data_IF_906792954644
#
_entry.id   IF_906792954644
#
_cell.length_a   1.000
_cell.length_b   1.000
_cell.length_c   1.000
_cell.angle_alpha   90.00
_cell.angle_beta   90.00
_cell.angle_gamma   90.00
#
_symmetry.space_group_name_H-M   'P 1'
#
loop_
_entity.id
_entity.type
_entity.pdbx_description
1 polymer ?
#
# COMPACT_ATOMS: atom_id res chain seq x y z
N UNK A 1 18.89 -6.30 12.46
CA UNK A 1 18.07 -5.19 12.15
C UNK A 1 18.78 -3.58 12.44
N UNK A 2 18.82 -2.47 11.78
CA UNK A 2 19.41 -1.45 11.82
C UNK A 2 18.85 -0.45 12.27
N UNK A 3 19.93 -0.07 13.89
CA UNK A 3 18.86 0.75 14.91
C UNK A 3 19.47 2.23 15.42
N UNK A 4 20.57 2.65 13.87
CA UNK A 4 20.37 4.23 14.17
C UNK A 4 20.95 4.34 12.40
N UNK A 5 19.91 5.25 11.96
CA UNK A 5 20.09 5.42 10.79
C UNK A 5 21.19 6.61 10.47
N UNK A 6 21.69 7.14 11.74
CA UNK A 6 23.36 7.24 11.68
C UNK A 6 24.52 6.80 11.17
N UNK A 7 24.32 5.32 11.28
CA UNK A 7 25.50 4.77 10.36
C UNK A 7 25.03 4.26 8.88
N UNK A 8 24.34 4.91 8.65
CA UNK A 8 23.89 4.06 6.97
C UNK A 8 24.32 4.48 5.78
N UNK A 9 26.00 4.19 5.54
CA UNK A 9 27.00 5.10 4.64
C UNK A 9 26.05 4.70 3.34
N UNK A 10 24.95 6.00 3.11
CA UNK A 10 24.28 6.34 1.56
C UNK A 10 25.54 6.78 1.01
N UNK A 11 25.24 6.43 -0.15
CA UNK A 11 26.10 7.27 -1.22
C UNK A 11 25.68 8.78 -1.28
N UNK A 12 26.53 9.97 -1.20
CA UNK A 12 26.18 11.42 -1.56
C UNK A 12 25.26 12.06 -1.97
N UNK A 13 24.49 11.02 -2.83
CA UNK A 13 23.26 11.53 -4.20
C UNK A 13 21.84 11.11 -3.24
N UNK A 14 22.03 10.20 -2.03
CA UNK A 14 20.90 9.91 -1.62
C UNK A 14 20.39 10.65 0.09
N UNK A 15 19.22 10.69 0.22
CA UNK A 15 18.75 11.36 1.47
C UNK A 15 17.54 10.19 2.22
N UNK A 16 17.20 10.44 3.40
CA UNK A 16 16.46 9.87 4.02
C UNK A 16 15.71 10.54 4.67
N UNK A 17 14.08 10.12 5.19
CA UNK A 17 13.23 10.39 6.12
C UNK A 17 12.65 9.41 7.24
N UNK A 18 13.30 9.58 8.13
CA UNK A 18 12.47 8.19 9.35
C UNK A 18 11.22 8.59 10.36
N UNK A 19 10.38 7.97 10.23
CA UNK A 19 9.52 7.74 11.48
C UNK A 19 9.45 6.51 12.47
N UNK A 20 10.21 7.00 13.54
CA UNK A 20 10.57 6.38 14.73
C UNK A 20 9.13 6.24 15.42
N UNK A 21 9.38 4.74 16.12
CA UNK A 21 7.82 4.82 17.34
C UNK A 21 8.22 6.02 18.02
N UNK A 22 7.43 6.48 18.81
CA UNK A 22 7.63 6.97 20.28
C UNK A 22 7.52 6.23 21.53
N UNK A 23 8.39 6.19 22.35
CA UNK A 23 8.74 5.05 23.95
C UNK A 23 9.24 3.82 23.94
N UNK A 24 10.06 3.80 22.90
CA UNK A 24 10.47 2.15 23.31
C UNK A 24 12.56 2.30 23.47
N UNK A 25 12.47 1.56 24.97
CA UNK A 25 13.80 1.48 25.32
C UNK A 25 14.98 0.73 24.74
N UNK A 26 14.29 0.51 23.70
CA UNK A 26 15.21 -0.42 22.62
C UNK A 26 14.92 0.05 21.22
N UNK A 27 15.75 0.13 20.59
CA UNK A 27 15.91 0.36 19.26
C UNK A 27 15.01 -0.78 18.32
N UNK A 28 13.72 -0.49 18.29
CA UNK A 28 12.83 -1.40 17.46
C UNK A 28 11.63 -1.19 16.74
N UNK A 29 11.71 -1.19 15.64
CA UNK A 29 10.27 -0.83 15.19
C UNK A 29 10.86 0.97 14.48
N UNK A 30 10.08 1.30 13.31
CA UNK A 30 10.37 2.75 12.71
C UNK A 30 10.39 2.60 10.95
N UNK A 31 9.79 3.34 10.27
CA UNK A 31 10.05 3.35 8.63
C UNK A 31 10.82 3.94 8.14
N UNK A 32 11.34 4.08 7.20
CA UNK A 32 11.93 5.06 6.31
C UNK A 32 12.26 5.21 5.12
N UNK A 33 12.29 6.12 4.38
CA UNK A 33 12.10 6.11 2.93
C UNK A 33 13.15 6.74 2.71
N UNK A 34 14.17 6.01 1.52
CA UNK A 34 15.62 6.42 1.19
C UNK A 34 15.30 7.10 -0.55
N UNK A 35 15.74 8.35 -0.51
CA UNK A 35 15.59 8.66 -2.01
C UNK A 35 16.52 9.62 -2.93
N UNK A 36 16.60 9.66 -3.77
CA UNK A 36 17.68 10.57 -4.23
C UNK A 36 17.31 12.46 -4.70
N UNK A 37 18.41 12.69 -3.65
CA UNK A 37 18.64 14.19 -3.55
C UNK A 37 17.85 14.69 -4.61
N UNK A 38 18.09 14.72 -5.91
CA UNK A 38 17.56 15.14 -7.12
C UNK A 38 15.74 15.01 -7.21
N UNK A 39 15.43 14.76 -6.08
CA UNK A 39 13.63 14.38 -5.88
C UNK A 39 13.09 15.00 -4.91
N UNK A 40 13.99 15.73 -4.11
CA UNK A 40 13.71 16.57 -3.16
C UNK A 40 12.55 17.59 -2.83
N UNK A 41 12.66 18.29 -4.10
CA UNK A 41 11.65 19.69 -4.16
C UNK A 41 10.24 18.80 -4.91
N UNK A 42 10.50 17.50 -4.84
CA UNK A 42 9.33 16.98 -6.13
C UNK A 42 8.61 16.23 -4.68
N UNK A 43 9.20 15.97 -3.46
CA UNK A 43 8.38 15.08 -2.80
C UNK A 43 8.03 16.36 -1.29
N UNK A 44 7.06 15.68 -0.79
CA UNK A 44 6.53 16.53 0.53
C UNK A 44 6.25 15.66 1.40
N UNK A 45 6.77 15.39 2.39
CA UNK A 45 6.19 14.58 3.71
C UNK A 45 5.88 14.93 4.55
N UNK A 46 4.78 14.33 5.23
CA UNK A 46 4.48 14.61 5.71
C UNK A 46 3.86 13.96 7.18
N UNK A 47 4.38 15.09 8.41
CA UNK A 47 4.23 14.77 9.74
C UNK A 47 3.00 14.55 10.61
N UNK A 48 2.51 13.06 10.60
CA UNK A 48 1.28 12.90 10.82
C UNK A 48 1.65 12.14 12.44
N UNK A 49 0.31 11.97 13.47
CA UNK A 49 0.42 11.15 14.65
C UNK A 49 0.75 9.58 14.38
N UNK A 50 0.43 8.84 13.95
CA UNK A 50 0.30 7.39 13.32
C UNK A 50 1.75 7.26 13.27
N UNK A 51 2.09 5.94 14.34
CA UNK A 51 3.83 5.18 14.07
C UNK A 51 3.39 4.52 12.88
N UNK A 52 2.43 3.54 12.38
CA UNK A 52 2.47 2.71 11.92
C UNK A 52 2.48 2.97 10.09
N UNK A 53 2.53 4.56 10.28
CA UNK A 53 3.05 4.68 8.73
C UNK A 53 3.63 6.27 8.58
N UNK A 54 4.01 6.19 7.21
CA UNK A 54 4.95 7.45 7.17
C UNK A 54 4.49 7.94 5.45
N UNK A 55 4.16 8.98 5.84
CA UNK A 55 2.96 9.76 4.27
C UNK A 55 4.14 10.58 4.11
N UNK A 56 4.18 10.27 2.84
CA UNK A 56 4.95 11.42 1.86
C UNK A 56 4.29 11.38 0.16
N UNK A 57 4.32 12.59 -0.14
CA UNK A 57 3.48 12.84 -2.06
C UNK A 57 4.76 13.38 -3.00
N UNK A 58 4.65 12.54 -4.35
CA UNK A 58 5.22 12.63 -5.47
C UNK A 58 4.64 13.50 -5.89
N UNK A 59 5.03 14.78 -7.00
CA UNK A 59 4.63 15.51 -7.90
C UNK A 59 4.21 14.93 -8.86
N UNK A 60 3.23 14.71 -9.85
CA UNK A 60 2.89 14.49 -10.95
C UNK A 60 3.55 14.35 -11.91
N UNK A 61 4.26 15.86 -12.02
CA UNK A 61 5.63 15.71 -12.56
C UNK A 61 6.99 14.81 -12.83
N UNK A 62 6.67 13.94 -11.83
CA UNK A 62 7.77 12.70 -11.98
C UNK A 62 6.82 11.46 -12.29
N UNK A 63 5.63 11.00 -11.87
CA UNK A 63 4.67 9.94 -12.46
C UNK A 63 4.34 10.20 -14.35
N UNK A 64 3.87 11.32 -14.56
CA UNK A 64 3.33 11.97 -15.64
C UNK A 64 1.98 11.97 -15.55
N UNK A 65 1.17 12.16 -14.15
CA UNK A 65 0.00 11.85 -14.03
C UNK A 65 -0.73 13.30 -14.56
N UNK A 66 -2.34 13.01 -13.73
CA UNK A 66 -3.00 14.51 -14.11
C UNK A 66 -2.74 15.53 -12.78
N UNK A 67 -2.78 14.43 -11.49
CA UNK A 67 -2.67 14.46 -10.25
C UNK A 67 -1.65 13.86 -9.65
N UNK A 68 -1.15 14.45 -8.54
CA UNK A 68 -0.22 13.82 -7.38
C UNK A 68 -0.17 12.71 -7.09
N UNK A 69 0.61 12.08 -6.45
CA UNK A 69 0.55 10.51 -6.08
C UNK A 69 0.68 10.53 -3.81
N UNK A 70 -0.03 10.49 -3.34
CA UNK A 70 0.23 10.55 -1.73
C UNK A 70 0.36 8.73 -1.67
N UNK A 71 1.61 8.38 -1.08
CA UNK A 71 2.52 7.35 -0.50
C UNK A 71 2.61 7.24 0.61
N UNK A 72 2.13 5.97 1.26
CA UNK A 72 2.18 5.28 2.37
C UNK A 72 2.92 4.23 2.98
N UNK A 73 4.04 4.52 3.52
CA UNK A 73 4.63 3.63 3.85
C UNK A 73 4.31 2.91 4.83
N UNK A 74 3.44 1.77 5.22
CA UNK A 74 3.14 0.93 6.39
C UNK A 74 3.96 0.06 6.97
N UNK A 75 4.09 0.01 8.35
CA UNK A 75 4.59 -0.88 9.43
C UNK A 75 3.46 -1.32 10.00
N UNK A 76 2.34 -2.47 9.86
CA UNK A 76 1.87 -3.24 11.14
C UNK A 76 2.15 -3.84 11.71
N UNK A 77 2.69 -3.75 13.30
CA UNK A 77 3.45 -4.88 13.79
C UNK A 77 2.79 -5.95 13.70
N UNK A 78 3.22 -7.36 13.69
CA UNK A 78 1.88 -8.81 13.65
C UNK A 78 1.48 -8.78 15.31
N UNK A 79 -0.06 -9.49 14.74
CA UNK A 79 -1.02 -10.09 16.00
C UNK A 79 -0.48 -10.34 16.72
N UNK A 80 0.80 -10.98 16.75
CA UNK A 80 1.23 -11.70 18.41
C UNK A 80 2.04 -10.94 19.09
N UNK A 81 2.68 -9.87 18.56
CA UNK A 81 3.76 -8.68 19.06
C UNK A 81 3.30 -8.16 20.04
N UNK A 82 3.89 -7.42 21.03
CA UNK A 82 3.69 -6.63 22.12
C UNK A 82 2.93 -5.30 22.02
N UNK A 83 3.18 -5.46 20.53
CA UNK A 83 3.01 -3.98 19.53
C UNK A 83 1.59 -3.80 18.88
N UNK A 84 1.05 -5.22 18.69
CA UNK A 84 -0.35 -5.58 18.13
C UNK A 84 -1.43 -4.54 18.34
N UNK A 85 -2.11 -3.71 17.74
CA UNK A 85 -3.54 -2.94 17.92
C UNK A 85 -3.77 -2.82 16.76
N UNK A 86 -5.43 -3.45 16.67
CA UNK A 86 -6.43 -3.26 15.44
C UNK A 86 -6.89 -1.93 15.67
N UNK A 87 -5.77 -0.73 16.38
CA UNK A 87 -6.08 0.48 15.69
C UNK A 87 -5.53 0.82 15.31
N UNK A 88 -4.33 0.17 14.74
CA UNK A 88 -3.48 0.24 13.75
C UNK A 88 -4.12 0.78 12.19
N UNK A 89 -5.37 -0.24 12.19
CA UNK A 89 -6.21 0.22 10.61
C UNK A 89 -6.99 1.61 10.62
N UNK A 90 -7.14 1.62 11.77
CA UNK A 90 -8.52 2.73 12.00
C UNK A 90 -7.13 4.12 12.10
N UNK A 91 -6.14 3.64 12.67
CA UNK A 91 -5.07 5.15 12.80
C UNK A 91 -4.94 5.19 11.08
N UNK A 92 -4.83 4.66 10.56
CA UNK A 92 -4.39 4.63 9.31
C UNK A 92 -5.61 5.11 7.98
N UNK A 93 -6.59 4.59 8.51
CA UNK A 93 -7.80 5.29 7.72
C UNK A 93 -8.28 6.49 8.22
N UNK A 94 -7.93 7.27 9.23
CA UNK A 94 -8.30 8.28 9.80
C UNK A 94 -7.14 9.24 8.57
N UNK A 95 -6.05 9.00 8.86
CA UNK A 95 -4.75 9.93 8.58
C UNK A 95 -5.37 9.51 6.77
N UNK A 96 -5.36 8.62 6.27
CA UNK A 96 -5.67 9.07 5.13
C UNK A 96 -6.69 9.54 4.27
N UNK A 97 -8.13 9.55 5.16
CA UNK A 97 -9.39 10.79 4.83
C UNK A 97 -8.68 11.92 5.33
N UNK A 98 -7.80 12.45 6.07
CA UNK A 98 -7.57 13.56 6.22
C UNK A 98 -6.43 14.10 4.95
N UNK A 99 -5.59 13.37 4.11
CA UNK A 99 -4.72 13.63 3.29
C UNK A 99 -5.89 13.61 1.96
N UNK A 100 -6.60 13.02 1.64
CA UNK A 100 -7.62 12.40 0.57
C UNK A 100 -8.00 13.45 0.65
N UNK A 101 -9.42 14.11 1.76
CA UNK A 101 -10.14 15.06 1.48
C UNK A 101 -9.29 16.46 1.56
N UNK A 102 -8.10 16.71 1.68
CA UNK A 102 -7.16 17.96 1.31
C UNK A 102 -6.68 18.31 -0.07
N UNK A 103 -6.11 17.28 -0.91
CA UNK A 103 -5.59 16.96 -1.65
C UNK A 103 -6.23 15.97 -3.22
N UNK A 104 -6.57 16.40 -4.33
CA UNK A 104 -7.38 15.50 -5.38
C UNK A 104 -5.67 14.82 -6.09
N UNK A 105 -5.87 13.52 -5.52
CA UNK A 105 -4.44 12.87 -5.12
C UNK A 105 -5.25 11.28 -5.64
N UNK A 106 -3.84 10.29 -6.35
CA UNK A 106 -4.53 9.20 -5.92
C UNK A 106 -3.59 8.60 -4.71
N UNK A 107 -3.65 7.69 -4.64
CA UNK A 107 -3.13 7.04 -3.08
C UNK A 107 -2.39 5.47 -3.64
N UNK A 108 -1.31 5.21 -3.07
CA UNK A 108 -0.22 4.29 -3.17
C UNK A 108 0.24 3.66 -1.33
N UNK A 109 -0.25 2.66 -0.59
CA UNK A 109 -0.01 2.02 0.18
C UNK A 109 1.20 1.32 0.10
N UNK A 110 2.55 1.25 0.96
CA UNK A 110 3.44 -0.23 0.70
C UNK A 110 3.76 -0.55 1.87
N UNK A 111 3.84 -1.73 1.95
CA UNK A 111 4.80 -2.28 3.17
C UNK A 111 4.39 -3.58 3.85
N UNK A 112 4.61 -4.01 4.93
CA UNK A 112 4.24 -5.14 5.71
C UNK A 112 3.02 -4.36 6.53
N UNK A 113 2.09 -5.16 6.29
CA UNK A 113 0.66 -5.05 6.52
C UNK A 113 0.93 -5.98 7.65
N UNK A 114 1.27 -7.04 7.81
CA UNK A 114 1.39 -8.34 8.96
C UNK A 114 -0.12 -8.73 8.81
N UNK A 115 -1.14 -8.59 7.46
CA UNK A 115 -2.21 -9.15 7.37
C UNK A 115 -2.34 -10.14 6.61
N UNK A 116 -2.94 -11.11 6.79
CA UNK A 116 -3.31 -12.46 5.79
C UNK A 116 -4.38 -11.97 5.25
N UNK A 117 -4.60 -11.88 3.70
CA UNK A 117 -6.22 -11.80 3.31
C UNK A 117 -6.47 -12.75 2.39
N UNK A 118 -5.71 -13.68 2.03
CA UNK A 118 -5.73 -14.78 1.28
C UNK A 118 -6.79 -14.42 -0.45
N UNK A 119 -7.42 -14.69 -1.17
CA UNK A 119 -8.16 -14.62 -1.87
C UNK A 119 -9.36 -13.80 -2.21
N UNK A 120 -9.44 -13.07 -0.80
CA UNK A 120 -10.78 -12.47 -0.70
C UNK A 120 -10.91 -11.03 -1.12
N UNK A 121 -11.74 -11.46 -1.63
CA UNK A 121 -12.11 -9.49 -2.58
C UNK A 121 -11.55 -8.76 -1.30
N UNK A 122 -10.73 -7.19 -2.10
CA UNK A 122 -10.77 -6.09 -1.93
C UNK A 122 -11.80 -5.38 -2.26
N UNK A 123 -12.82 -5.21 -2.73
CA UNK A 123 -13.69 -4.64 -3.48
C UNK A 123 -15.40 -4.95 -2.90
N UNK A 124 -16.28 -4.13 -2.87
CA UNK A 124 -17.49 -4.45 -2.38
C UNK A 124 -18.17 -5.61 -3.63
N UNK A 125 -18.69 -6.32 -2.77
CA UNK A 125 -19.65 -6.93 -4.18
C UNK A 125 -21.18 -6.24 -3.79
N UNK A 126 -21.81 -5.51 -5.55
CA UNK A 126 -22.86 -5.12 -5.01
C UNK A 126 -24.23 -5.67 -5.34
N UNK A 127 -24.84 -5.29 -4.45
CA UNK A 127 -26.21 -6.48 -4.18
C UNK A 127 -26.78 -6.51 -5.59
N UNK A 128 -27.10 -7.41 -5.93
CA UNK A 128 -27.85 -7.46 -7.56
C UNK A 128 -29.62 -6.17 -7.18
N UNK A 129 -29.77 -6.30 -6.19
CA UNK A 129 -31.23 -5.03 -5.79
C UNK A 129 -30.74 -4.26 -5.59
N UNK A 130 -29.44 -3.66 -5.32
CA UNK A 130 -28.70 -2.47 -5.41
C UNK A 130 -28.87 -2.01 -6.84
N UNK A 131 -28.07 -2.69 -8.04
CA UNK A 131 -28.08 -2.56 -8.96
C UNK A 131 -29.66 -2.14 -9.81
N UNK A 132 -30.30 -2.73 -9.38
CA UNK A 132 -32.07 -3.23 -9.62
C UNK A 132 -32.66 -1.45 -9.44
N UNK A 133 -32.12 -0.96 -8.86
CA UNK A 133 -32.45 0.43 -8.32
C UNK A 133 -31.97 1.96 -8.69
N UNK A 134 -30.82 1.70 -9.30
CA UNK A 134 -30.17 3.05 -10.32
C UNK A 134 -30.98 3.47 -10.84
N UNK A 135 -32.08 4.33 -10.52
CA UNK A 135 -32.99 5.20 -11.44
C UNK A 135 -31.85 6.56 -11.18
N UNK A 136 -31.93 7.45 -11.61
CA UNK A 136 -30.78 8.45 -12.32
C UNK A 136 -30.14 9.72 -11.34
N UNK A 137 -30.67 9.32 -10.15
CA UNK A 137 -29.78 10.10 -9.33
C UNK A 137 -28.99 9.68 -8.36
N UNK A 138 -28.16 9.40 -8.98
CA UNK A 138 -27.05 8.40 -7.94
C UNK A 138 -26.14 9.43 -7.21
N UNK A 139 -25.81 8.63 -6.43
CA UNK A 139 -24.92 9.25 -5.33
C UNK A 139 -23.46 9.26 -5.64
N UNK A 140 -22.40 10.24 -5.64
CA UNK A 140 -21.35 10.34 -5.98
C UNK A 140 -20.24 9.48 -5.99
N UNK A 141 -20.85 8.69 -4.65
CA UNK A 141 -19.80 7.59 -4.05
C UNK A 141 -20.19 6.47 -5.22
N UNK A 142 -21.19 6.10 -5.33
CA UNK A 142 -21.44 4.84 -6.09
C UNK A 142 -21.11 5.36 -7.73
N UNK A 143 -20.88 6.56 -8.20
CA UNK A 143 -20.54 7.06 -9.31
C UNK A 143 -19.14 6.65 -9.45
N UNK A 144 -18.20 7.40 -8.79
CA UNK A 144 -17.00 6.73 -8.28
C UNK A 144 -15.94 5.67 -8.06
N UNK A 145 -16.84 4.32 -7.43
CA UNK A 145 -16.93 3.49 -7.78
C UNK A 145 -17.29 2.44 -8.84
N UNK A 146 -18.56 2.98 -9.40
CA UNK A 146 -18.29 2.33 -11.15
C UNK A 146 -16.89 2.91 -11.79
N UNK A 147 -16.65 3.73 -11.77
CA UNK A 147 -15.77 4.61 -12.69
C UNK A 147 -14.06 3.67 -12.33
N UNK A 148 -14.16 3.61 -11.13
CA UNK A 148 -12.92 2.39 -10.84
C UNK A 148 -13.10 1.19 -11.40
N UNK A 149 -14.10 0.38 -11.67
CA UNK A 149 -14.56 -0.54 -11.79
C UNK A 149 -14.45 -0.68 -13.55
N UNK A 150 -14.88 0.10 -14.44
CA UNK A 150 -14.64 0.73 -15.67
C UNK A 150 -13.26 0.41 -15.52
N UNK A 151 -12.47 1.30 -14.71
CA UNK A 151 -11.01 1.62 -15.60
C UNK A 151 -10.13 0.12 -15.08
N UNK A 152 -10.43 -0.47 -13.97
CA UNK A 152 -10.16 -2.11 -13.97
C UNK A 152 -10.14 -2.34 -14.98
N UNK A 153 -11.32 -2.94 -15.63
CA UNK A 153 -12.10 -3.75 -16.66
C UNK A 153 -11.43 -3.45 -18.02
N UNK A 154 -11.21 -1.80 -17.97
CA UNK A 154 -10.42 -1.36 -19.70
C UNK A 154 -8.60 -1.89 -19.81
N UNK A 155 -8.42 -1.70 -18.30
CA UNK A 155 -7.08 -1.99 -18.09
C UNK A 155 -6.88 -3.48 -18.36
N UNK A 156 -7.74 -4.46 -18.06
CA UNK A 156 -7.45 -5.55 -17.94
C UNK A 156 -6.74 -6.34 -16.93
N UNK A 157 -7.07 -5.87 -16.19
CA UNK A 157 -6.80 -5.94 -14.47
C UNK A 157 -7.71 -7.00 -14.02
N UNK A 158 -7.25 -8.10 -13.31
CA UNK A 158 -7.85 -8.98 -12.66
C UNK A 158 -9.06 -8.88 -11.62
N UNK A 159 -10.33 -8.75 -11.33
CA UNK A 159 -10.74 -8.27 -10.05
C UNK A 159 -10.55 -9.44 -9.00
N UNK A 160 -10.53 -10.78 -9.18
CA UNK A 160 -10.36 -12.04 -8.57
C UNK A 160 -8.78 -11.78 -8.77
N UNK A 161 -8.42 -11.88 -7.08
CA UNK A 161 -6.84 -12.25 -6.31
C UNK A 161 -6.59 -13.75 -6.33
N UNK A 162 -5.23 -14.01 -6.48
CA UNK A 162 -4.48 -15.38 -6.41
C UNK A 162 -3.83 -14.89 -5.05
N UNK A 163 -3.42 -15.98 -4.30
CA UNK A 163 -2.28 -15.67 -3.34
C UNK A 163 -2.02 -17.53 -3.18
N UNK A 164 -0.65 -17.37 -2.85
CA UNK A 164 0.25 -18.33 -2.68
C UNK A 164 -0.03 -18.77 -1.28
N UNK A 165 -0.35 -17.75 -0.30
CA UNK A 165 -0.45 -18.34 1.29
C UNK A 165 -1.43 -19.10 1.17
N UNK A 166 -1.03 -20.63 1.88
CA UNK A 166 -2.02 -21.26 2.13
C UNK A 166 -2.70 -20.94 3.68
N UNK A 167 -2.55 -20.04 4.24
CA UNK A 167 -3.01 -19.87 5.36
C UNK A 167 -4.39 -19.14 5.37
N UNK A 168 -4.89 -19.43 6.11
CA UNK A 168 -6.64 -18.86 6.52
C UNK A 168 -6.21 -17.10 6.83
N UNK A 169 -7.03 -16.41 6.53
CA UNK A 169 -7.13 -14.80 6.62
C UNK A 169 -7.19 -14.52 7.85
N UNK A 170 -6.14 -13.57 8.08
CA UNK A 170 -6.43 -13.29 10.01
C UNK A 170 -7.31 -11.84 10.04
N UNK A 171 -7.06 -11.53 11.51
CA UNK A 171 -8.04 -10.44 12.29
C UNK A 171 -7.64 -9.21 11.47
N UNK A 172 -6.16 -8.73 11.15
CA UNK A 172 -5.91 -8.41 10.06
C UNK A 172 -5.90 -8.02 8.87
N UNK A 173 -5.88 -9.27 8.04
CA UNK A 173 -7.01 -9.39 6.94
C UNK A 173 -7.60 -8.96 6.75
N UNK A 174 -8.60 -8.91 7.66
CA UNK A 174 -10.15 -8.54 7.47
C UNK A 174 -10.14 -7.13 7.42
N UNK A 175 -9.40 -6.75 8.46
CA UNK A 175 -9.33 -5.13 8.76
C UNK A 175 -8.54 -4.15 7.62
N UNK A 176 -7.58 -4.92 6.88
CA UNK A 176 -6.69 -4.05 5.63
C UNK A 176 -8.38 -4.68 4.26
N UNK A 177 -9.00 -5.27 4.20
CA UNK A 177 -9.78 -5.45 2.72
C UNK A 177 -10.96 -4.35 3.48
N UNK A 178 -11.24 -3.97 4.34
CA UNK A 178 -12.26 -2.95 5.17
C UNK A 178 -11.69 -2.04 4.66
N UNK A 179 -10.54 -1.38 5.06
CA UNK A 179 -10.10 -0.47 4.85
C UNK A 179 -10.05 -0.16 3.01
N UNK A 180 -9.45 -1.33 2.31
CA UNK A 180 -9.18 -0.73 0.66
C UNK A 180 -11.04 -1.01 0.53
N UNK A 181 -12.23 -1.60 0.85
CA UNK A 181 -12.98 -1.28 0.49
C UNK A 181 -13.91 -0.26 0.85
N UNK A 182 -13.61 0.50 1.69
CA UNK A 182 -14.22 1.45 2.06
C UNK A 182 -13.54 3.18 1.27
N UNK A 183 -11.69 2.15 0.90
CA UNK A 183 -11.31 3.95 0.19
C UNK A 183 -11.36 3.78 -0.89
N UNK A 184 -12.14 2.68 -2.03
CA UNK A 184 -11.68 2.28 -3.48
C UNK A 184 -10.43 2.04 -3.69
N UNK A 185 -9.85 1.17 -2.78
CA UNK A 185 -8.10 0.75 -2.93
C UNK A 185 -8.46 -1.10 -3.02
N UNK A 186 -7.56 -1.22 -4.09
CA UNK A 186 -7.11 -2.01 -4.56
C UNK A 186 -5.84 -2.86 -4.25
N UNK A 187 -5.53 -3.94 -3.85
CA UNK A 187 -4.60 -4.64 -3.65
C UNK A 187 -3.93 -5.33 -4.82
N UNK A 188 -2.84 -4.48 -5.07
CA UNK A 188 -1.61 -4.92 -6.78
C UNK A 188 -1.33 -6.27 -6.68
N UNK A 189 -0.69 -6.68 -5.92
CA UNK A 189 -0.25 -8.17 -5.51
C UNK A 189 -1.19 -9.52 -6.27
N UNK A 190 -0.60 -9.74 -7.27
CA UNK A 190 -1.16 -11.02 -7.88
C UNK A 190 -2.18 -10.53 -9.53
N UNK A 191 -2.17 -9.03 -9.69
CA UNK A 191 -2.86 -8.12 -10.51
C UNK A 191 -2.05 -7.88 -11.53
N UNK A 192 -0.76 -7.37 -11.32
CA UNK A 192 0.30 -6.59 -11.99
C UNK A 192 1.64 -6.81 -12.33
N UNK A 193 2.32 -6.95 -13.46
CA UNK A 193 3.83 -7.15 -13.84
C UNK A 193 3.88 -8.78 -13.28
N UNK A 194 5.25 -9.04 -12.74
CA UNK A 194 5.93 -10.70 -12.70
C UNK A 194 4.94 -11.26 -11.81
N UNK A 195 4.39 -10.51 -10.98
CA UNK A 195 3.36 -11.41 -9.72
C UNK A 195 2.18 -11.56 -10.53
N UNK A 196 1.92 -10.72 -11.94
CA UNK A 196 0.20 -11.33 -11.65
C UNK A 196 0.09 -12.72 -12.20
N UNK A 197 -1.15 -12.74 -11.82
CA UNK A 197 -1.81 -14.36 -11.73
C UNK A 197 -1.25 -15.54 -10.60
N UNK A 198 0.12 -15.22 -9.79
CA UNK A 198 0.93 -15.73 -9.38
C UNK A 198 0.53 -15.34 -7.83
N UNK A 199 0.67 -14.60 -7.35
CA UNK A 199 0.64 -14.19 -5.33
C UNK A 199 1.48 -14.66 -4.82
N UNK A 200 2.71 -14.36 -5.04
CA UNK A 200 4.23 -14.77 -4.59
C UNK A 200 3.88 -14.32 -3.17
N UNK A 201 4.59 -15.62 -2.44
CA UNK A 201 4.73 -15.24 -0.75
C UNK A 201 5.91 -14.18 -0.75
N UNK A 202 5.43 -13.46 0.34
CA UNK A 202 6.40 -11.77 0.63
C UNK A 202 7.28 -11.81 2.19
N UNK A 203 6.78 -13.30 2.98
CA UNK A 203 7.47 -13.35 3.95
C UNK A 203 7.75 -14.73 3.94
N UNK A 204 8.89 -15.23 4.62
CA UNK A 204 9.19 -16.54 5.25
C UNK A 204 8.97 -17.76 4.26
N UNK A 205 8.88 -17.65 2.55
CA UNK A 205 8.13 -18.52 2.14
C UNK A 205 7.05 -19.06 2.36
N UNK A 206 6.14 -18.24 3.10
CA UNK A 206 5.21 -19.21 4.11
C UNK A 206 3.81 -18.03 3.68
N UNK A 207 4.06 -16.90 3.84
CA UNK A 207 3.23 -16.03 3.73
C UNK A 207 2.99 -14.13 2.51
N UNK A 208 1.19 -14.36 2.03
CA UNK A 208 1.77 -12.58 2.20
C UNK A 208 1.41 -11.79 2.88
N UNK A 209 2.11 -10.71 2.95
CA UNK A 209 1.84 -9.78 4.43
C UNK A 209 2.54 -8.43 4.13
N UNK A 210 3.05 -8.38 2.89
CA UNK A 210 3.64 -7.19 2.35
C UNK A 210 2.64 -6.84 1.02
N UNK A 211 2.15 -5.38 1.14
CA UNK A 211 0.79 -5.24 -0.45
C UNK A 211 1.84 -3.79 -0.82
N UNK A 212 1.38 -3.77 -1.91
CA UNK A 212 1.14 -2.46 -3.10
C UNK A 212 -0.21 -2.54 -3.33
N UNK A 213 -1.28 -1.16 -2.55
CA UNK A 213 -2.57 -1.03 -2.28
C UNK A 213 -2.45 0.26 -2.93
N UNK A 214 -3.32 0.21 -3.99
CA UNK A 214 -3.03 1.61 -4.51
C UNK A 214 -4.69 1.85 -5.60
N UNK A 215 -4.58 2.79 -5.99
CA UNK A 215 -5.95 3.93 -6.32
C UNK A 215 -6.11 2.46 -7.89
N UNK A 216 -7.66 2.59 -8.45
CA UNK A 216 -7.33 2.07 -9.70
C UNK A 216 -6.74 2.88 -10.85
N UNK A 217 -7.11 3.93 -11.12
CA UNK A 217 -5.75 4.80 -11.78
C UNK A 217 -4.41 5.01 -12.16
N UNK A 218 -3.63 3.83 -10.68
CA UNK A 218 -2.56 3.43 -11.04
C UNK A 218 -2.07 2.54 -11.71
N UNK A 219 -2.94 1.16 -11.77
CA UNK A 219 -2.73 0.16 -12.18
C UNK A 219 -2.13 0.42 -13.95
N UNK A 220 -2.50 1.26 -14.42
CA UNK A 220 -2.46 1.32 -15.86
C UNK A 220 -0.60 1.86 -15.87
N UNK A 221 -0.17 2.61 -15.09
CA UNK A 221 1.22 3.24 -14.78
C UNK A 221 2.33 1.97 -14.83
N UNK A 222 1.88 1.01 -13.91
CA UNK A 222 2.70 -0.19 -13.75
C UNK A 222 3.48 -1.03 -14.34
N UNK A 223 4.74 -0.46 -14.32
CA UNK A 223 5.35 -1.61 -15.63
C UNK A 223 6.10 -2.54 -15.18
N UNK A 224 6.55 -3.04 -13.95
CA UNK A 224 6.94 -3.53 -13.38
C UNK A 224 6.47 -3.53 -11.77
N UNK A 225 6.48 -5.05 -11.68
CA UNK A 225 6.17 -5.30 -10.29
C UNK A 225 6.72 -6.87 -9.99
N UNK A 226 7.25 -7.30 -9.36
CA UNK A 226 8.03 -8.03 -8.88
C UNK A 226 8.48 -8.56 -7.38
N UNK A 227 8.41 -9.95 -6.41
CA UNK A 227 8.64 -10.23 -5.22
C UNK A 227 9.90 -10.93 -5.80
N UNK A 228 11.17 -10.23 -5.22
CA UNK A 228 12.38 -10.49 -5.69
C UNK A 228 13.08 -11.84 -4.51
N UNK A 229 14.08 -12.31 -4.51
CA UNK A 229 14.50 -13.27 -4.04
C UNK A 229 14.34 -12.96 -2.34
N UNK A 230 14.34 -13.80 -1.52
CA UNK A 230 14.91 -13.66 0.04
C UNK A 230 16.09 -12.92 0.07
N UNK A 231 16.51 -11.97 0.40
CA UNK A 231 18.18 -11.54 0.82
C UNK A 231 17.93 -11.74 2.60
N UNK A 232 19.18 -12.76 3.19
CA UNK A 232 19.45 -12.65 4.52
C UNK A 232 20.22 -11.54 5.00
N UNK A 233 21.01 -10.55 4.04
CA UNK A 233 21.59 -9.79 4.57
C UNK A 233 20.22 -8.26 4.77
N UNK A 234 19.42 -8.38 4.37
CA UNK A 234 18.34 -6.90 4.04
C UNK A 234 17.27 -7.09 5.23
N UNK A 235 16.98 -8.59 5.30
CA UNK A 235 15.39 -9.09 6.01
C UNK A 235 15.84 -10.73 7.18
N UNK A 236 14.80 -10.38 7.97
CA UNK A 236 15.18 -12.00 8.77
C UNK A 236 13.94 -12.46 8.19
N UNK A 237 13.39 -12.73 6.99
CA UNK A 237 12.67 -13.19 6.14
C UNK A 237 11.51 -12.27 5.31
N UNK A 238 11.36 -11.42 5.03
CA UNK A 238 11.00 -10.46 3.86
C UNK A 238 11.02 -10.34 2.73
N UNK A 239 10.72 -10.75 1.60
CA UNK A 239 11.10 -10.62 0.23
C UNK A 239 11.12 -8.92 0.14
N UNK A 240 11.91 -8.57 -0.54
CA UNK A 240 11.93 -7.39 -1.45
C UNK A 240 10.85 -7.55 -2.35
N UNK A 241 10.17 -6.35 -2.39
CA UNK A 241 9.23 -5.62 -3.42
C UNK A 241 9.71 -4.53 -4.36
N UNK A 242 9.53 -5.04 -5.71
CA UNK A 242 10.52 -4.13 -6.65
C UNK A 242 9.15 -3.46 -7.48
N UNK A 243 9.18 -2.62 -7.72
CA UNK A 243 7.94 -1.44 -8.47
C UNK A 243 8.45 -0.32 -9.26
N UNK A 244 8.24 -0.54 -10.43
CA UNK A 244 8.61 0.24 -11.43
C UNK A 244 7.06 0.89 -12.00
N UNK A 245 6.98 2.27 -11.82
CA UNK A 245 5.96 2.89 -12.78
C UNK A 245 6.92 3.83 -14.07
N UNK A 246 5.90 3.90 -15.27
CA UNK A 246 5.95 4.32 -16.52
C UNK A 246 6.18 5.75 -16.34
N UNK A 247 7.48 5.92 -16.91
CA UNK A 247 8.30 7.57 -17.05
C UNK A 247 7.87 7.43 -18.41
N UNK A 248 7.07 8.62 -19.12
CA UNK A 248 6.95 9.50 -20.47
C UNK A 248 7.43 10.30 -20.59
#
# INVERSE_FOLDING_TARGET
>A
MLTDFNHLNLPDDYIYFTKNRKKIKKASGGIVVIYRKSLEKKLKFYNTESQFVLWFQISKSILSLNSDVIFGCVYVPPENSKYSTIEAFEELENELNILTNTENCNIALVGDFNSKTGSLPDYIIPDESVVSMFDLDCDADILEYLYDFENLIQNKISLQRVSQCTCRPNKYGHRLLELCRKNNLYIANSRVGSDKDIGEKTCNDSSVVDYLIISSMLFPMIFYFEIDDFIPLYSDGMHLCILDFRQH
#
